data_IF_748159827765
#
_entry.id   IF_748159827765
#
_cell.length_a   1.000
_cell.length_b   1.000
_cell.length_c   1.000
_cell.angle_alpha   90.00
_cell.angle_beta   90.00
_cell.angle_gamma   90.00
#
_symmetry.space_group_name_H-M   'P 1'
#
loop_
_entity.id
_entity.type
_entity.pdbx_description
1 polymer ?
#
# COMPACT_ATOMS: atom_id res chain seq x y z
N UNK A 1 -18.67 -14.29 -33.25
CA UNK A 1 -18.39 -16.51 -33.18
C UNK A 1 -18.70 -16.91 -31.73
N UNK A 2 -17.59 -16.35 -30.76
CA UNK A 2 -17.27 -16.89 -29.56
C UNK A 2 -17.87 -16.83 -28.66
N UNK A 3 -19.04 -16.11 -28.42
CA UNK A 3 -20.31 -16.61 -27.39
C UNK A 3 -21.33 -17.32 -28.07
N UNK A 4 -21.83 -17.48 -29.36
CA UNK A 4 -22.62 -18.49 -29.54
C UNK A 4 -21.89 -20.20 -29.27
N UNK A 5 -20.84 -20.24 -29.88
CA UNK A 5 -20.83 -21.81 -29.76
C UNK A 5 -20.14 -22.03 -27.90
N UNK A 6 -19.79 -20.85 -27.40
CA UNK A 6 -19.72 -20.90 -26.05
C UNK A 6 -21.12 -21.55 -25.33
N UNK A 7 -22.35 -20.90 -25.51
CA UNK A 7 -23.96 -21.26 -25.39
C UNK A 7 -23.33 -22.38 -25.56
N UNK A 8 -23.33 -22.98 -26.92
CA UNK A 8 -24.08 -24.11 -27.59
C UNK A 8 -23.45 -25.60 -26.43
N UNK A 9 -22.01 -25.23 -26.38
CA UNK A 9 -21.06 -26.14 -25.65
C UNK A 9 -21.73 -26.40 -24.06
N UNK A 10 -21.99 -25.12 -23.64
CA UNK A 10 -22.37 -25.04 -22.02
C UNK A 10 -23.80 -25.51 -21.70
N UNK A 11 -24.99 -25.36 -22.94
CA UNK A 11 -26.17 -26.33 -22.92
C UNK A 11 -25.94 -27.64 -23.14
N UNK A 12 -24.86 -28.31 -24.08
CA UNK A 12 -24.82 -29.62 -24.17
C UNK A 12 -24.03 -30.21 -22.78
N UNK A 13 -23.22 -29.68 -21.81
CA UNK A 13 -22.55 -29.78 -20.82
C UNK A 13 -23.89 -29.76 -19.90
N UNK A 14 -24.74 -29.08 -19.63
CA UNK A 14 -25.93 -28.96 -18.86
C UNK A 14 -26.54 -30.57 -18.77
N UNK A 15 -27.17 -30.82 -20.00
CA UNK A 15 -27.51 -32.00 -20.63
C UNK A 15 -26.40 -33.17 -19.75
N UNK A 16 -25.28 -33.10 -19.55
CA UNK A 16 -24.64 -34.66 -19.03
C UNK A 16 -24.98 -33.69 -17.61
N UNK A 17 -25.22 -32.66 -17.05
CA UNK A 17 -25.16 -32.50 -15.70
C UNK A 17 -24.14 -31.51 -14.83
N UNK A 18 -23.28 -30.89 -16.18
CA UNK A 18 -22.07 -30.00 -15.59
C UNK A 18 -22.54 -28.91 -16.06
N UNK A 19 -21.62 -28.10 -15.59
CA UNK A 19 -22.07 -26.48 -15.50
C UNK A 19 -20.45 -25.75 -15.98
N UNK A 20 -20.97 -24.98 -17.19
CA UNK A 20 -19.61 -23.92 -17.47
C UNK A 20 -19.44 -22.70 -16.61
N UNK A 21 -18.27 -22.57 -16.48
CA UNK A 21 -18.02 -21.48 -15.18
C UNK A 21 -18.11 -20.34 -16.01
N UNK A 22 -17.51 -19.53 -16.71
CA UNK A 22 -17.58 -18.17 -17.65
C UNK A 22 -16.70 -18.16 -19.09
N UNK A 23 -16.37 -17.38 -19.47
CA UNK A 23 -15.68 -16.36 -20.96
C UNK A 23 -14.88 -15.53 -20.26
N UNK A 24 -13.83 -15.74 -21.31
CA UNK A 24 -12.82 -14.43 -21.21
C UNK A 24 -13.09 -13.59 -22.40
N UNK A 25 -12.51 -12.30 -22.13
CA UNK A 25 -12.37 -11.26 -22.87
C UNK A 25 -11.32 -10.89 -22.49
N UNK A 26 -10.72 -10.63 -23.64
CA UNK A 26 -9.13 -10.56 -24.15
C UNK A 26 -8.63 -8.92 -24.86
N UNK A 27 -9.84 -8.99 -26.06
CA UNK A 27 -9.74 -7.44 -26.42
C UNK A 27 -10.95 -6.67 -27.27
N UNK A 28 -11.07 -5.91 -27.45
CA UNK A 28 -12.21 -5.11 -28.25
C UNK A 28 -12.76 -4.17 -26.77
N UNK A 29 -14.16 -3.36 -27.23
CA UNK A 29 -14.42 -3.09 -25.55
C UNK A 29 -14.67 -3.58 -24.85
N UNK A 30 -14.42 -3.66 -23.84
CA UNK A 30 -14.51 -4.84 -22.66
C UNK A 30 -15.83 -4.06 -21.92
N UNK A 31 -15.88 -2.99 -21.71
CA UNK A 31 -17.43 -2.64 -21.15
C UNK A 31 -18.46 -2.95 -22.01
N UNK A 32 -18.55 -2.51 -23.08
CA UNK A 32 -19.70 -2.93 -24.11
C UNK A 32 -20.04 -4.25 -24.26
N UNK A 33 -18.56 -5.05 -24.53
CA UNK A 33 -18.54 -6.41 -25.02
C UNK A 33 -19.31 -7.58 -23.57
N UNK A 34 -19.25 -6.89 -22.64
CA UNK A 34 -19.29 -7.77 -21.06
C UNK A 34 -20.91 -7.37 -20.86
N UNK A 35 -21.53 -6.24 -20.90
CA UNK A 35 -23.13 -5.95 -20.99
C UNK A 35 -23.44 -6.90 -22.20
N UNK A 36 -22.95 -7.07 -23.29
CA UNK A 36 -23.50 -7.67 -24.41
C UNK A 36 -23.44 -9.17 -24.22
N UNK A 37 -22.44 -9.96 -23.57
CA UNK A 37 -22.51 -10.92 -23.25
C UNK A 37 -23.34 -10.90 -22.29
N UNK A 38 -23.59 -10.56 -21.04
CA UNK A 38 -24.39 -10.20 -20.35
C UNK A 38 -26.22 -10.88 -20.37
N UNK A 39 -25.96 -9.60 -21.63
CA UNK A 39 -27.45 -9.67 -21.75
C UNK A 39 -27.74 -10.90 -22.24
N UNK A 40 -26.75 -11.56 -23.76
CA UNK A 40 -26.98 -13.10 -24.31
C UNK A 40 -27.39 -14.11 -23.03
N UNK A 41 -26.34 -13.80 -22.16
CA UNK A 41 -26.15 -15.08 -20.81
C UNK A 41 -27.71 -15.10 -20.82
N UNK A 42 -28.48 -14.14 -19.83
CA UNK A 42 -29.87 -13.90 -19.64
C UNK A 42 -31.26 -14.43 -20.30
N UNK A 43 -31.03 -14.04 -21.89
CA UNK A 43 -31.61 -14.50 -22.95
C UNK A 43 -31.80 -16.21 -22.90
N UNK A 44 -30.73 -16.69 -22.86
CA UNK A 44 -30.18 -17.81 -23.33
C UNK A 44 -30.66 -19.33 -22.24
N UNK A 45 -30.56 -18.14 -20.62
CA UNK A 45 -30.77 -18.75 -19.61
C UNK A 45 -32.39 -18.75 -19.69
N UNK A 46 -33.56 -17.71 -19.75
CA UNK A 46 -34.53 -17.77 -20.06
C UNK A 46 -35.28 -18.69 -21.23
N UNK A 47 -34.41 -18.72 -22.06
CA UNK A 47 -35.24 -19.47 -23.54
C UNK A 47 -34.60 -20.96 -23.32
N UNK A 48 -33.91 -21.36 -22.51
CA UNK A 48 -33.77 -22.85 -22.44
C UNK A 48 -33.87 -23.52 -20.87
N UNK A 49 -34.33 -22.57 -19.84
CA UNK A 49 -34.36 -22.69 -18.70
C UNK A 49 -32.95 -22.76 -17.96
N UNK A 50 -32.13 -22.59 -17.85
CA UNK A 50 -30.73 -22.92 -17.33
C UNK A 50 -30.47 -21.29 -16.52
N UNK A 51 -31.13 -21.36 -15.38
CA UNK A 51 -30.75 -20.05 -14.39
C UNK A 51 -29.42 -20.27 -14.29
N UNK A 52 -28.88 -20.93 -14.25
CA UNK A 52 -27.08 -20.46 -13.74
C UNK A 52 -26.17 -19.70 -14.80
N UNK A 53 -26.67 -19.95 -16.06
CA UNK A 53 -26.15 -19.47 -17.06
C UNK A 53 -26.08 -17.21 -16.86
N UNK A 54 -27.42 -17.01 -16.73
CA UNK A 54 -27.12 -16.02 -16.12
C UNK A 54 -25.95 -15.47 -15.46
N UNK A 55 -25.61 -16.00 -14.59
CA UNK A 55 -24.61 -15.92 -13.54
C UNK A 55 -23.32 -16.15 -14.07
N UNK A 56 -23.01 -16.65 -15.25
CA UNK A 56 -21.72 -17.50 -15.66
C UNK A 56 -20.68 -16.31 -15.58
N UNK A 57 -19.63 -16.42 -15.43
CA UNK A 57 -18.51 -15.74 -14.72
C UNK A 57 -17.73 -15.20 -16.31
N UNK A 58 -18.02 -13.44 -16.30
CA UNK A 58 -17.06 -12.82 -16.87
C UNK A 58 -15.94 -12.34 -16.79
N UNK A 59 -14.46 -12.80 -17.01
CA UNK A 59 -13.39 -12.44 -16.91
C UNK A 59 -12.88 -11.54 -18.06
N UNK A 60 -12.29 -10.58 -17.64
CA UNK A 60 -11.69 -9.64 -18.75
C UNK A 60 -10.28 -9.22 -18.13
N UNK A 61 -8.66 -9.61 -19.05
CA UNK A 61 -7.91 -9.98 -19.24
C UNK A 61 -6.75 -8.70 -20.53
N UNK A 62 -6.49 -7.78 -20.61
CA UNK A 62 -6.19 -7.09 -21.66
C UNK A 62 -5.36 -5.83 -21.10
N UNK A 63 -4.16 -5.42 -21.10
CA UNK A 63 -3.32 -4.39 -20.52
C UNK A 63 -4.50 -3.41 -19.98
N UNK A 64 -4.63 -4.06 -18.85
CA UNK A 64 -5.57 -3.54 -17.69
C UNK A 64 -4.33 -2.69 -16.66
N UNK A 65 -4.74 -1.44 -16.08
CA UNK A 65 -4.15 -1.06 -15.05
C UNK A 65 -5.24 -0.21 -14.53
N UNK A 66 -4.90 0.50 -13.55
CA UNK A 66 -5.63 1.52 -12.74
C UNK A 66 -6.61 2.36 -12.98
N UNK A 67 -6.28 3.44 -14.23
CA UNK A 67 -6.99 3.83 -15.22
C UNK A 67 -7.98 3.03 -15.87
N UNK A 68 -7.52 2.86 -16.55
CA UNK A 68 -8.36 1.24 -17.60
C UNK A 68 -9.96 0.87 -16.09
N UNK A 69 -9.30 0.26 -15.06
CA UNK A 69 -10.49 -0.32 -13.88
C UNK A 69 -11.22 1.26 -14.01
N UNK A 70 -10.42 2.08 -13.52
CA UNK A 70 -11.63 3.47 -13.05
C UNK A 70 -12.23 4.08 -14.26
N UNK A 71 -11.53 3.63 -15.48
CA UNK A 71 -12.74 4.29 -16.73
C UNK A 71 -13.85 2.71 -16.91
N UNK A 72 -13.79 1.55 -16.98
CA UNK A 72 -14.80 0.47 -17.15
C UNK A 72 -16.03 0.51 -15.82
N UNK A 73 -15.15 1.00 -14.91
CA UNK A 73 -16.41 1.53 -13.27
C UNK A 73 -16.83 2.26 -13.68
N UNK A 74 -16.35 3.79 -14.44
CA UNK A 74 -17.53 5.09 -14.66
C UNK A 74 -18.24 4.62 -15.56
N UNK A 75 -18.16 4.00 -16.82
CA UNK A 75 -18.93 3.33 -18.00
C UNK A 75 -19.94 2.48 -18.00
N UNK A 76 -19.54 1.41 -16.26
CA UNK A 76 -20.73 0.63 -16.21
C UNK A 76 -20.08 -0.88 -17.16
N UNK A 77 -19.60 -1.64 -16.61
CA UNK A 77 -19.59 -2.99 -17.19
C UNK A 77 -20.00 -4.15 -16.33
N UNK A 78 -20.03 -5.66 -17.31
CA UNK A 78 -20.68 -7.06 -16.32
C UNK A 78 -19.47 -7.79 -16.30
N UNK A 79 -18.38 -7.34 -16.38
CA UNK A 79 -16.64 -7.90 -15.99
C UNK A 79 -16.76 -8.13 -14.48
N UNK A 80 -17.02 -9.84 -14.04
CA UNK A 80 -16.91 -10.20 -12.46
C UNK A 80 -15.31 -10.38 -11.95
N UNK A 81 -14.22 -10.57 -12.82
CA UNK A 81 -12.76 -10.33 -12.86
C UNK A 81 -12.08 -9.99 -13.21
N UNK A 82 -10.84 -9.34 -13.31
CA UNK A 82 -9.84 -8.91 -14.16
C UNK A 82 -8.64 -9.39 -13.51
N UNK A 83 -7.96 -9.79 -15.24
CA UNK A 83 -6.68 -10.62 -15.18
C UNK A 83 -5.43 -9.86 -15.67
N UNK A 84 -5.00 -9.15 -14.51
CA UNK A 84 -4.08 -8.19 -14.61
C UNK A 84 -2.52 -8.85 -14.98
N UNK A 85 -1.94 -8.52 -15.59
CA UNK A 85 -0.18 -9.14 -16.06
C UNK A 85 0.44 -7.95 -15.61
N UNK A 86 0.94 -7.22 -17.03
CA UNK A 86 2.54 -6.67 -16.91
C UNK A 86 2.33 -5.38 -15.99
N UNK A 87 1.15 -4.90 -15.99
CA UNK A 87 1.11 -3.26 -14.97
C UNK A 87 1.33 -3.65 -13.57
N UNK A 88 0.94 -5.09 -12.91
CA UNK A 88 1.06 -5.35 -12.01
C UNK A 88 2.32 -5.99 -11.38
N UNK A 89 2.42 -7.06 -12.19
CA UNK A 89 3.83 -7.81 -11.83
C UNK A 89 5.42 -6.98 -12.20
N UNK A 90 4.94 -5.62 -13.05
CA UNK A 90 6.19 -4.98 -13.93
C UNK A 90 6.32 -3.83 -12.39
N UNK A 91 5.18 -3.61 -12.24
CA UNK A 91 4.77 -2.06 -11.13
C UNK A 91 5.34 -0.82 -12.68
N UNK A 92 4.90 -1.11 -13.64
CA UNK A 92 5.75 0.04 -14.63
C UNK A 92 5.22 1.08 -14.82
N UNK A 93 4.37 1.81 -13.83
CA UNK A 93 4.45 3.28 -13.52
C UNK A 93 5.75 3.66 -12.96
N UNK A 94 6.19 2.79 -11.88
CA UNK A 94 7.29 2.89 -10.55
C UNK A 94 7.88 1.47 -10.53
N UNK A 95 9.21 0.79 -11.30
CA UNK A 95 9.39 -0.05 -10.86
C UNK A 95 10.33 -0.55 -10.19
N UNK A 96 10.50 0.41 -9.37
CA UNK A 96 11.40 0.77 -8.70
C UNK A 96 10.73 1.75 -7.07
N UNK A 97 11.02 0.85 -5.83
CA UNK A 97 10.84 1.63 -5.13
C UNK A 97 11.87 2.67 -4.62
N UNK A 98 13.32 2.42 -4.41
CA UNK A 98 14.29 3.20 -4.51
C UNK A 98 14.56 2.97 -2.56
N UNK A 99 14.45 1.92 -2.45
CA UNK A 99 14.67 1.81 -0.74
C UNK A 99 16.48 1.53 -0.73
N UNK A 100 17.20 2.06 0.10
CA UNK A 100 18.67 2.32 0.69
C UNK A 100 18.91 1.59 1.80
N UNK A 101 20.15 1.34 2.12
CA UNK A 101 21.08 0.73 3.13
C UNK A 101 21.84 1.65 3.51
N UNK A 102 21.74 1.94 4.99
CA UNK A 102 22.90 2.81 5.35
C UNK A 102 23.21 2.95 6.27
N UNK A 103 24.34 2.87 6.86
CA UNK A 103 24.86 2.87 8.58
C UNK A 103 24.94 4.33 9.13
N UNK A 104 23.92 4.02 10.22
CA UNK A 104 23.79 4.86 11.44
C UNK A 104 23.93 5.05 12.28
N UNK A 105 24.99 4.13 12.94
CA UNK A 105 26.01 3.78 13.91
C UNK A 105 26.83 2.94 13.73
N UNK A 106 27.98 3.23 14.34
CA UNK A 106 29.44 2.36 14.71
C UNK A 106 29.83 2.23 15.68
N UNK A 107 30.56 1.30 16.80
CA UNK A 107 31.21 1.28 18.13
C UNK A 107 30.35 2.23 18.54
N UNK A 108 28.91 2.67 19.21
CA UNK A 108 28.67 3.74 19.72
C UNK A 108 28.13 5.02 19.07
N UNK A 109 29.04 4.79 18.26
CA UNK A 109 29.50 6.30 17.54
C UNK A 109 28.40 6.54 16.32
N UNK A 110 27.01 7.61 15.88
CA UNK A 110 26.25 7.74 15.33
C UNK A 110 27.04 7.97 14.15
N UNK A 111 26.71 7.93 12.80
CA UNK A 111 26.96 8.35 11.57
C UNK A 111 25.66 8.92 10.48
N UNK A 112 26.00 10.25 10.46
CA UNK A 112 25.19 11.04 9.27
C UNK A 112 25.72 11.27 7.90
N UNK A 113 25.30 10.92 6.97
CA UNK A 113 25.40 11.01 5.62
C UNK A 113 24.84 12.25 5.55
N UNK A 114 25.80 13.53 4.91
CA UNK A 114 25.55 14.73 4.49
C UNK A 114 25.52 14.96 3.09
N UNK A 115 24.59 15.46 2.54
CA UNK A 115 24.61 15.86 1.13
C UNK A 115 24.15 17.40 0.81
N UNK A 116 24.14 17.51 -0.67
CA UNK A 116 23.76 19.05 -0.88
C UNK A 116 22.48 18.74 -0.74
N UNK A 117 21.59 18.19 -0.83
CA UNK A 117 19.93 18.11 -1.36
C UNK A 117 20.12 17.35 0.25
N UNK A 118 19.06 18.07 0.97
CA UNK A 118 19.08 17.51 2.34
C UNK A 118 18.22 16.99 2.55
N UNK A 119 16.89 16.40 1.54
CA UNK A 119 16.39 15.28 1.69
C UNK A 119 17.50 13.82 1.35
N UNK A 120 18.40 13.86 1.24
CA UNK A 120 19.12 12.70 1.21
C UNK A 120 20.07 12.60 2.19
N UNK A 121 19.69 13.80 3.19
CA UNK A 121 20.48 13.66 4.57
C UNK A 121 20.13 12.32 5.48
N UNK A 122 20.75 11.87 5.70
CA UNK A 122 20.70 10.34 6.49
C UNK A 122 20.22 10.89 8.06
N UNK A 123 19.05 9.98 8.76
CA UNK A 123 18.61 10.11 9.83
C UNK A 123 19.90 9.17 11.14
N UNK A 124 20.65 9.96 11.79
CA UNK A 124 21.74 8.78 12.33
C UNK A 124 21.22 8.49 13.62
N UNK A 125 22.24 7.21 14.35
CA UNK A 125 21.51 6.99 15.49
C UNK A 125 20.73 5.59 15.47
N UNK A 126 20.99 4.69 16.26
CA UNK A 126 19.74 3.91 16.44
C UNK A 126 18.73 4.07 16.83
N UNK A 127 17.05 4.07 16.14
CA UNK A 127 16.25 4.36 16.37
C UNK A 127 14.46 3.21 16.60
N UNK A 128 14.12 3.78 17.48
CA UNK A 128 12.53 2.90 17.52
C UNK A 128 11.65 3.96 16.80
N UNK A 129 11.04 3.27 15.87
CA UNK A 129 8.99 4.09 15.23
C UNK A 129 8.00 3.55 15.86
N UNK A 130 7.49 3.92 16.19
CA UNK A 130 5.92 4.23 16.39
C UNK A 130 5.20 4.91 15.62
N UNK A 131 3.72 4.40 15.38
CA UNK A 131 2.68 4.84 15.11
C UNK A 131 1.45 5.31 15.77
N UNK A 132 1.49 6.73 15.91
CA UNK A 132 0.72 7.23 16.73
C UNK A 132 -0.83 7.61 16.41
N UNK A 133 -1.94 7.18 17.13
CA UNK A 133 -3.35 7.13 16.58
C UNK A 133 -4.31 8.00 17.27
N UNK A 134 -5.09 8.73 16.68
CA UNK A 134 -5.84 9.42 17.34
C UNK A 134 -6.94 8.50 17.83
N UNK A 135 -8.44 9.57 18.12
CA UNK A 135 -9.58 9.23 19.32
C UNK A 135 -10.58 8.33 18.14
N UNK A 136 -10.41 8.93 16.91
CA UNK A 136 -11.31 8.35 15.82
C UNK A 136 -10.91 7.14 15.51
N UNK A 137 -9.86 6.10 16.03
CA UNK A 137 -8.77 4.98 15.50
C UNK A 137 -7.98 5.14 14.20
N UNK A 138 -7.78 6.62 13.80
CA UNK A 138 -6.56 6.58 12.99
C UNK A 138 -5.84 6.76 13.11
N UNK A 139 -4.92 6.50 11.95
CA UNK A 139 -3.20 6.66 12.01
C UNK A 139 -3.00 8.27 11.53
N UNK A 140 -2.21 9.35 12.73
CA UNK A 140 -1.97 10.22 12.84
C UNK A 140 -0.26 10.95 11.97
N UNK A 141 0.54 10.19 12.48
CA UNK A 141 2.30 10.65 12.00
C UNK A 141 2.45 9.21 13.09
N UNK A 142 3.64 8.89 11.76
CA UNK A 142 4.54 7.95 12.58
C UNK A 142 5.89 8.28 12.93
N UNK A 143 6.40 8.14 14.27
CA UNK A 143 7.04 8.83 14.90
C UNK A 143 8.30 7.80 15.28
N UNK A 144 9.41 8.60 14.77
CA UNK A 144 10.94 8.21 15.15
C UNK A 144 11.48 8.78 16.48
N UNK A 145 11.75 8.03 17.34
CA UNK A 145 12.47 8.09 18.65
C UNK A 145 14.00 7.30 18.53
N UNK A 146 15.05 8.19 18.99
CA UNK A 146 16.02 7.28 19.77
C UNK A 146 15.96 6.28 20.28
N UNK A 147 16.88 5.36 20.44
CA UNK A 147 16.69 4.31 20.51
C UNK A 147 16.39 4.21 22.59
N UNK A 148 17.24 4.98 23.39
CA UNK A 148 17.64 5.54 23.85
C UNK A 148 16.33 6.54 25.30
N UNK A 149 15.38 6.70 24.10
CA UNK A 149 14.11 7.54 24.67
C UNK A 149 13.01 7.06 25.23
N UNK A 150 12.39 7.55 26.48
CA UNK A 150 11.26 7.00 27.09
C UNK A 150 10.10 6.73 25.77
N UNK A 151 9.64 5.42 25.80
CA UNK A 151 8.86 5.09 24.52
C UNK A 151 7.20 6.56 25.10
N UNK A 152 6.68 6.71 23.74
CA UNK A 152 5.74 7.72 23.94
C UNK A 152 4.35 7.18 24.77
N UNK A 153 3.90 7.87 25.38
CA UNK A 153 2.61 7.74 26.42
C UNK A 153 1.00 8.16 25.99
N UNK A 154 0.56 7.12 25.72
CA UNK A 154 -1.02 7.18 25.45
C UNK A 154 -1.42 8.58 26.14
N UNK A 155 -2.43 9.65 25.61
CA UNK A 155 -3.03 10.95 26.39
C UNK A 155 -1.69 11.93 26.63
N UNK A 156 -0.17 11.45 26.24
CA UNK A 156 0.84 12.68 26.37
C UNK A 156 0.90 13.39 25.36
N UNK A 157 1.19 14.24 25.70
CA UNK A 157 1.49 15.42 24.53
C UNK A 157 2.64 15.68 24.26
N UNK A 158 2.67 14.99 22.76
CA UNK A 158 3.91 14.90 22.13
C UNK A 158 4.20 16.06 20.80
N UNK A 159 5.36 16.50 21.25
CA UNK A 159 5.96 17.28 20.17
C UNK A 159 6.88 16.57 18.94
N UNK A 160 5.73 16.89 17.52
CA UNK A 160 6.12 16.05 16.16
C UNK A 160 7.00 16.47 15.68
N UNK A 161 7.79 16.70 15.02
CA UNK A 161 8.49 17.82 14.08
C UNK A 161 8.93 17.02 12.54
N UNK A 162 8.94 17.32 11.93
CA UNK A 162 9.52 17.08 10.54
C UNK A 162 11.09 16.95 10.55
N UNK A 163 11.88 16.32 9.92
CA UNK A 163 13.16 15.94 10.24
C UNK A 163 13.98 17.21 9.61
N UNK A 164 13.49 17.80 8.58
CA UNK A 164 13.75 18.87 8.09
C UNK A 164 13.04 20.09 7.99
N UNK A 165 12.36 20.18 7.85
CA UNK A 165 11.16 21.46 7.50
C UNK A 165 10.91 21.89 8.83
N UNK A 166 11.46 22.81 9.70
CA UNK A 166 11.37 23.26 10.92
C UNK A 166 10.44 23.55 10.98
N UNK A 167 9.54 24.73 10.12
CA UNK A 167 8.22 25.06 10.29
C UNK A 167 6.76 23.91 10.16
N UNK A 168 7.20 22.71 9.60
CA UNK A 168 6.44 21.58 10.05
C UNK A 168 6.33 20.93 11.36
N UNK A 169 5.70 21.33 12.51
CA UNK A 169 5.72 20.36 13.65
C UNK A 169 4.48 20.91 13.88
N UNK A 170 3.65 19.93 14.87
CA UNK A 170 2.65 19.29 15.45
C UNK A 170 2.76 18.78 17.09
N UNK A 171 1.62 19.27 18.16
CA UNK A 171 1.28 18.57 19.59
C UNK A 171 0.30 17.63 19.02
N UNK A 172 1.11 16.78 19.32
CA UNK A 172 0.01 15.37 19.32
C UNK A 172 -0.10 14.57 20.31
N UNK A 173 -1.57 13.88 20.73
CA UNK A 173 -2.35 13.47 21.72
C UNK A 173 -2.72 12.45 21.46
N UNK A 174 -1.67 11.01 21.36
CA UNK A 174 -2.11 9.92 20.56
C UNK A 174 -3.39 8.79 21.71
N UNK A 175 -4.33 8.49 21.16
CA UNK A 175 -5.24 7.43 22.08
C UNK A 175 -4.70 5.97 21.66
N UNK A 176 -3.90 5.96 21.05
CA UNK A 176 -3.49 4.33 20.65
C UNK A 176 -2.06 4.73 20.43
N UNK A 177 -0.84 3.72 21.05
CA UNK A 177 1.00 4.07 19.89
C UNK A 177 0.60 2.37 19.92
N UNK A 178 1.60 2.36 18.79
CA UNK A 178 1.78 0.95 18.01
C UNK A 178 2.96 1.06 17.80
N UNK A 179 4.16 -0.40 18.37
CA UNK A 179 5.55 0.18 18.05
C UNK A 179 6.10 -0.88 16.66
N UNK A 180 6.06 -0.07 15.65
CA UNK A 180 6.58 -1.03 14.32
C UNK A 180 7.25 -1.50 14.57
N UNK A 181 8.55 -1.44 14.68
CA UNK A 181 9.94 -2.38 14.98
C UNK A 181 9.94 -3.32 15.87
N UNK A 182 9.52 -4.62 15.14
CA UNK A 182 9.56 -6.15 16.15
C UNK A 182 11.02 -6.43 15.58
N UNK A 183 11.79 -7.40 16.63
CA UNK A 183 12.78 -7.85 16.64
C UNK A 183 12.60 -9.80 16.04
N UNK A 184 12.69 -10.06 14.64
CA UNK A 184 12.34 -11.54 14.44
C UNK A 184 13.67 -12.05 14.45
N UNK A 185 14.56 -11.29 14.48
CA UNK A 185 15.84 -12.35 14.36
C UNK A 185 17.35 -11.70 14.88
N UNK A 186 17.82 -12.61 16.24
CA UNK A 186 18.50 -11.66 17.03
C UNK A 186 19.90 -12.94 17.49
N UNK A 187 20.65 -12.68 18.02
CA UNK A 187 21.94 -13.57 18.05
C UNK A 187 21.69 -15.27 17.11
N UNK A 188 21.51 -15.26 15.95
CA UNK A 188 21.71 -16.28 15.25
C UNK A 188 20.43 -17.19 15.03
N UNK A 189 18.79 -16.52 15.58
CA UNK A 189 18.40 -17.55 15.85
C UNK A 189 16.64 -16.37 15.56
N UNK A 190 15.91 -16.94 14.77
CA UNK A 190 14.33 -16.61 14.63
C UNK A 190 13.91 -16.75 16.28
N UNK A 191 13.31 -15.23 16.51
CA UNK A 191 12.84 -14.98 18.04
C UNK A 191 11.51 -15.26 17.86
N UNK A 192 10.71 -14.79 16.86
CA UNK A 192 9.47 -15.03 16.49
C UNK A 192 9.33 -15.70 14.94
N UNK A 193 7.68 -16.07 15.36
CA UNK A 193 7.27 -17.42 13.82
C UNK A 193 6.80 -15.80 12.63
N UNK A 194 7.24 -16.01 11.24
CA UNK A 194 6.98 -15.18 10.07
C UNK A 194 5.17 -15.12 10.49
N UNK A 195 4.17 -14.51 9.78
CA UNK A 195 3.46 -14.56 9.86
C UNK A 195 2.81 -15.26 9.05
N UNK A 196 2.19 -15.72 8.65
CA UNK A 196 0.97 -16.37 7.45
C UNK A 196 1.04 -15.36 6.43
N UNK A 197 0.94 -15.62 5.14
CA UNK A 197 0.21 -14.97 3.73
C UNK A 197 -1.45 -14.55 4.48
N UNK A 198 -2.21 -15.24 5.02
CA UNK A 198 -3.51 -15.01 5.61
C UNK A 198 -3.36 -13.79 6.38
N UNK A 199 -2.52 -14.29 7.57
CA UNK A 199 -2.44 -12.68 8.64
C UNK A 199 -1.54 -11.45 7.97
N UNK A 200 -0.78 -11.56 7.37
CA UNK A 200 -0.36 -10.62 6.32
C UNK A 200 -1.07 -9.85 5.73
N UNK A 201 -1.90 -10.84 4.80
CA UNK A 201 -3.09 -10.11 3.73
C UNK A 201 -4.46 -9.23 5.21
N UNK A 202 -4.47 -10.15 6.24
CA UNK A 202 -5.86 -9.48 7.26
C UNK A 202 -4.56 -7.76 8.25
N UNK A 203 -3.69 -8.37 7.89
CA UNK A 203 -2.83 -6.54 8.81
C UNK A 203 -2.88 -5.63 7.89
N UNK A 204 -2.86 -6.13 6.44
CA UNK A 204 -2.68 -4.74 5.35
C UNK A 204 -4.32 -4.42 5.56
N UNK A 205 -5.00 -4.82 5.30
CA UNK A 205 -6.38 -4.57 5.27
C UNK A 205 -7.26 -3.76 6.50
N UNK A 206 -6.71 -4.02 7.86
CA UNK A 206 -6.46 -3.52 8.89
C UNK A 206 -5.94 -2.21 8.77
N UNK A 207 -5.05 -2.34 8.33
CA UNK A 207 -3.82 -0.89 8.11
C UNK A 207 -4.39 -0.09 7.11
N UNK A 208 -4.77 0.06 5.88
CA UNK A 208 -5.40 0.51 5.20
C UNK A 208 -6.72 0.67 5.74
N UNK A 209 -7.43 0.53 6.62
CA UNK A 209 -9.01 1.03 7.55
C UNK A 209 -8.67 1.59 8.47
N UNK A 210 -7.36 2.20 8.98
CA UNK A 210 -6.65 2.77 10.10
C UNK A 210 -6.64 3.75 9.49
N UNK A 211 -6.23 3.85 8.08
CA UNK A 211 -5.77 5.32 7.10
C UNK A 211 -6.80 6.31 7.10
N UNK A 212 -6.57 7.48 6.76
CA UNK A 212 -7.90 8.38 6.79
C UNK A 212 -7.75 8.42 4.81
N UNK A 213 -9.10 8.57 4.44
CA UNK A 213 -9.53 8.69 3.01
C UNK A 213 -8.92 9.67 1.87
N UNK A 214 -8.02 10.74 2.88
CA UNK A 214 -7.27 11.83 1.97
C UNK A 214 -6.05 10.99 1.59
N UNK A 215 -5.19 10.10 2.39
CA UNK A 215 -4.09 9.07 1.84
C UNK A 215 -4.06 8.51 1.04
N UNK A 216 -5.32 7.57 1.05
CA UNK A 216 -6.02 6.36 -0.15
C UNK A 216 -6.05 6.71 -1.40
N UNK A 217 -6.27 8.45 -1.04
CA UNK A 217 -6.53 8.70 -2.52
C UNK A 217 -5.73 7.88 -4.15
N UNK A 218 -6.14 7.76 -5.05
CA UNK A 218 -4.86 7.48 -6.36
C UNK A 218 -5.05 8.65 -6.75
N UNK A 219 -5.51 9.47 -6.99
CA UNK A 219 -4.94 11.12 -7.10
C UNK A 219 -4.92 12.30 -6.39
N UNK A 220 -3.37 12.92 -5.88
CA UNK A 220 -2.93 13.83 -5.29
C UNK A 220 -3.44 13.29 -4.06
N UNK A 221 -2.58 12.26 -3.31
CA UNK A 221 -2.72 11.94 -1.72
C UNK A 221 -2.14 13.11 -1.03
N UNK A 222 -3.01 12.98 0.20
CA UNK A 222 -2.23 13.58 1.28
C UNK A 222 -1.18 12.93 1.71
N UNK A 223 0.37 13.83 2.00
CA UNK A 223 1.48 12.85 2.36
C UNK A 223 0.98 12.45 3.68
N UNK A 224 1.58 11.34 3.72
CA UNK A 224 1.59 10.92 5.50
C UNK A 224 2.83 11.40 6.29
N UNK A 225 2.73 11.86 7.43
CA UNK A 225 3.72 12.42 8.38
C UNK A 225 4.75 11.39 8.81
N UNK A 226 5.88 11.40 8.19
CA UNK A 226 6.42 11.10 9.31
C UNK A 226 7.72 11.77 9.96
N UNK A 227 7.68 12.16 11.58
CA UNK A 227 8.20 12.62 12.42
C UNK A 227 9.25 12.30 13.13
N UNK A 228 10.11 13.14 14.03
CA UNK A 228 11.17 12.86 14.91
C UNK A 228 10.53 14.18 16.10
N UNK A 229 11.09 13.19 17.28
CA UNK A 229 10.87 13.73 18.60
C UNK A 229 11.89 15.13 18.61
N UNK A 230 11.40 15.87 19.36
CA UNK A 230 12.42 16.99 20.14
C UNK A 230 13.89 16.94 19.89
N UNK A 231 14.05 15.47 20.96
CA UNK A 231 15.43 15.01 21.19
C UNK A 231 16.03 14.69 19.88
N UNK A 232 15.36 13.89 19.42
CA UNK A 232 16.03 13.11 17.88
C UNK A 232 16.11 14.38 16.61
N UNK A 233 15.40 15.32 16.86
CA UNK A 233 15.52 16.47 16.05
C UNK A 233 17.22 17.39 16.39
N UNK A 234 16.92 17.75 17.83
CA UNK A 234 18.31 18.32 18.14
C UNK A 234 19.52 17.66 17.96
N UNK A 235 19.58 16.15 18.49
CA UNK A 235 20.67 15.95 17.95
C UNK A 235 20.90 15.45 16.32
N UNK A 236 19.93 15.53 15.55
CA UNK A 236 20.52 15.37 13.98
C UNK A 236 20.60 17.05 13.93
N UNK A 237 20.43 17.94 14.64
CA UNK A 237 20.98 19.29 14.19
C UNK A 237 22.33 19.32 14.28
N UNK A 238 22.42 19.01 15.86
CA UNK A 238 23.87 19.40 16.36
C UNK A 238 24.87 18.48 15.44
N UNK A 239 24.56 17.37 15.17
CA UNK A 239 25.45 16.14 14.84
C UNK A 239 25.41 16.89 12.70
N UNK A 240 24.71 17.46 12.81
CA UNK A 240 25.05 18.43 11.23
C UNK A 240 25.79 19.19 11.32
N UNK A 241 25.90 20.34 12.39
CA UNK A 241 26.69 21.02 12.84
C UNK A 241 27.79 20.95 12.91
N UNK A 242 28.17 20.30 13.61
CA UNK A 242 29.67 19.29 13.89
C UNK A 242 30.49 18.58 12.87
N UNK A 243 29.17 17.85 11.77
CA UNK A 243 30.32 17.31 10.81
C UNK A 243 30.34 18.28 9.47
N UNK A 244 29.40 18.90 9.08
CA UNK A 244 29.32 20.16 8.08
C UNK A 244 30.89 20.95 7.84
N UNK A 245 31.37 21.01 7.12
CA UNK A 245 32.68 21.54 5.92
C UNK A 245 32.47 23.19 6.50
N UNK A 246 33.34 23.48 7.37
CA UNK A 246 33.36 25.02 7.43
C UNK A 246 33.88 25.54 6.29
N UNK A 247 33.69 26.61 5.85
CA UNK A 247 33.89 27.34 4.80
C UNK A 247 35.15 28.51 5.33
N UNK A 248 36.51 28.60 4.86
CA UNK A 248 36.96 29.68 4.97
C UNK A 248 37.06 31.17 4.39
N UNK A 249 36.79 32.05 4.58
CA UNK A 249 36.81 33.07 3.42
C UNK A 249 37.89 34.09 3.98
N UNK A 250 38.69 33.89 2.67
CA UNK A 250 40.06 34.37 2.67
C UNK A 250 40.02 35.64 1.65
#
# INVERSE_FOLDING_TARGET
SGLPNFCAVALTLHDFGYRAVGIRLDSGDLAYLSREVRRVFKLVAEKFNVPWLENASIVASNDINEDTLLSLNQQGHSIDSFGIGTHLVTCQKQPALGCVFKLIEISGSPRMKLSEDVEKVSIPGEKNLYRLYGHDGKALVDLMTQRKEEVPKVDSRILCRHPVLENKRAWVSPSKIENLYKVYWKDGKLQESVPSISESREHVQQSLNSLRGDHLRTLNPTPYKVSVTDNLYVFMHNLWLDSAPIGELS
#
